data_IF_631964210448
#
_entry.id   IF_631964210448
#
_cell.length_a   1.000
_cell.length_b   1.000
_cell.length_c   1.000
_cell.angle_alpha   90.00
_cell.angle_beta   90.00
_cell.angle_gamma   90.00
#
_symmetry.space_group_name_H-M   'P 1'
#
loop_
_entity.id
_entity.type
_entity.pdbx_description
1 polymer ?
#
# COMPACT_ATOMS: atom_id res chain seq x y z
N UNK A 1 49.17 -0.15 -15.23
CA UNK A 1 48.60 0.80 -15.43
C UNK A 1 47.34 1.42 -15.93
N UNK A 2 46.63 1.47 -14.78
CA UNK A 2 45.13 1.73 -14.95
C UNK A 2 44.87 3.11 -15.20
N UNK A 3 44.69 3.30 -16.55
CA UNK A 3 44.32 4.24 -17.33
C UNK A 3 42.92 4.37 -17.28
N UNK A 4 42.54 4.47 -15.83
CA UNK A 4 40.88 5.30 -15.35
C UNK A 4 41.56 6.73 -15.57
N UNK A 5 41.15 7.21 -17.73
CA UNK A 5 40.60 8.14 -18.34
C UNK A 5 39.45 8.55 -17.28
N UNK A 6 39.64 9.76 -16.66
CA UNK A 6 38.49 10.77 -16.07
C UNK A 6 37.72 11.24 -17.08
N UNK A 7 36.88 10.16 -17.87
CA UNK A 7 35.84 10.65 -19.04
C UNK A 7 34.61 10.97 -17.87
N UNK A 8 34.16 12.50 -17.58
CA UNK A 8 33.38 12.75 -16.74
C UNK A 8 32.07 12.62 -17.58
N UNK A 9 31.09 12.12 -16.43
CA UNK A 9 30.23 11.61 -16.91
C UNK A 9 29.00 12.17 -18.62
N UNK A 10 28.26 11.54 -19.01
CA UNK A 10 27.70 11.93 -19.95
C UNK A 10 26.82 12.96 -19.37
N UNK A 11 26.56 14.17 -19.86
CA UNK A 11 24.83 14.87 -19.36
C UNK A 11 23.77 14.21 -19.10
N UNK A 12 23.64 13.45 -20.20
CA UNK A 12 22.63 12.67 -21.02
C UNK A 12 22.01 11.25 -19.34
N UNK A 13 23.46 10.65 -19.72
CA UNK A 13 23.17 9.92 -18.58
C UNK A 13 22.78 10.82 -16.92
N UNK A 14 23.54 11.86 -16.97
CA UNK A 14 23.47 12.69 -15.78
C UNK A 14 21.84 12.83 -15.40
N UNK A 15 21.11 13.57 -16.46
CA UNK A 15 19.83 13.79 -16.45
C UNK A 15 18.82 12.70 -16.67
N UNK A 16 19.26 11.82 -17.00
CA UNK A 16 18.05 9.79 -16.63
C UNK A 16 18.57 9.59 -15.51
N UNK A 17 19.28 9.91 -14.72
CA UNK A 17 19.85 9.43 -13.55
C UNK A 17 19.13 10.32 -12.34
N UNK A 18 19.01 11.80 -12.50
CA UNK A 18 18.84 12.86 -11.88
C UNK A 18 17.00 12.75 -12.05
N UNK A 19 16.31 12.62 -13.51
CA UNK A 19 15.25 13.02 -13.42
C UNK A 19 14.50 10.70 -13.14
N UNK A 20 14.78 10.18 -13.38
CA UNK A 20 14.65 9.07 -13.18
C UNK A 20 14.86 8.60 -11.68
N UNK A 21 15.98 9.27 -10.93
CA UNK A 21 15.66 8.88 -9.30
C UNK A 21 14.66 9.94 -9.06
N UNK A 22 14.39 11.14 -9.00
CA UNK A 22 13.08 11.68 -8.49
C UNK A 22 12.11 11.17 -8.71
N UNK A 23 11.54 10.82 -10.16
CA UNK A 23 10.37 10.19 -9.96
C UNK A 23 10.60 8.54 -9.37
N UNK A 24 11.55 7.95 -9.06
CA UNK A 24 11.46 6.67 -8.39
C UNK A 24 11.19 7.19 -6.96
N UNK A 25 11.88 8.11 -6.38
CA UNK A 25 11.46 8.37 -4.96
C UNK A 25 10.24 9.39 -4.93
N UNK A 26 9.61 9.85 -6.00
CA UNK A 26 8.57 10.43 -5.16
C UNK A 26 7.44 9.14 -5.66
N UNK A 27 7.43 8.29 -6.78
CA UNK A 27 6.47 7.22 -6.79
C UNK A 27 6.85 6.85 -4.96
N UNK A 28 7.82 5.90 -4.63
CA UNK A 28 8.40 5.05 -3.42
C UNK A 28 7.71 6.57 -2.50
N UNK A 29 7.57 7.09 -2.30
CA UNK A 29 7.11 7.87 -1.16
C UNK A 29 5.68 8.02 -1.22
N UNK A 30 4.94 8.08 -2.53
CA UNK A 30 3.87 8.04 -2.51
C UNK A 30 3.17 7.20 -2.73
N UNK A 31 3.98 5.92 -2.83
CA UNK A 31 2.88 4.62 -2.95
C UNK A 31 3.31 4.09 -0.89
N UNK A 32 4.17 4.44 -0.48
CA UNK A 32 4.56 3.81 1.04
C UNK A 32 3.46 5.03 1.57
N UNK A 33 3.27 6.39 1.54
CA UNK A 33 2.38 7.00 2.10
C UNK A 33 1.27 6.41 1.65
N UNK A 34 0.47 5.99 0.90
CA UNK A 34 -0.87 5.40 0.73
C UNK A 34 -0.92 3.69 1.45
N UNK A 35 0.10 3.15 1.88
CA UNK A 35 -0.17 2.13 2.09
C UNK A 35 -0.20 2.46 3.45
N UNK A 36 0.27 3.57 4.28
CA UNK A 36 0.62 4.67 5.62
C UNK A 36 -1.23 4.60 5.83
N UNK A 37 -1.43 5.28 5.05
CA UNK A 37 -2.58 5.67 5.14
C UNK A 37 -4.13 4.33 5.19
N UNK A 38 -3.43 3.54 4.35
CA UNK A 38 -4.77 2.31 4.35
C UNK A 38 -4.37 1.36 5.42
N UNK A 39 -2.97 1.62 6.28
CA UNK A 39 -3.18 0.90 7.57
C UNK A 39 -3.52 1.73 8.83
N UNK A 40 -3.34 2.79 8.81
CA UNK A 40 -4.12 3.92 9.62
C UNK A 40 -5.71 4.07 8.85
N UNK A 41 -6.20 3.79 7.71
CA UNK A 41 -7.81 4.17 7.39
C UNK A 41 -8.21 2.94 8.53
N UNK A 42 -8.91 3.66 8.85
CA UNK A 42 -9.86 3.08 9.95
C UNK A 42 -10.63 1.99 9.00
N UNK A 43 -11.11 0.63 9.73
CA UNK A 43 -11.22 -0.47 9.17
C UNK A 43 -13.15 -0.14 8.84
N UNK A 44 -13.22 -0.35 7.20
CA UNK A 44 -14.28 0.21 6.44
C UNK A 44 -15.11 -0.01 7.42
N UNK A 45 -16.29 0.61 8.02
CA UNK A 45 -17.14 -0.16 8.93
C UNK A 45 -17.89 -0.74 7.85
N UNK A 46 -17.47 -1.87 8.10
CA UNK A 46 -19.17 -3.28 7.19
C UNK A 46 -20.26 -2.69 7.37
N UNK A 47 -21.02 -2.43 6.43
CA UNK A 47 -22.16 -1.88 6.75
C UNK A 47 -22.46 -2.85 7.77
N UNK A 48 -23.63 -2.35 8.66
CA UNK A 48 -23.86 -3.00 9.60
C UNK A 48 -25.07 -4.18 9.20
N UNK A 49 -24.52 -4.81 9.50
CA UNK A 49 -25.26 -6.26 8.98
C UNK A 49 -26.63 -6.39 9.88
N UNK A 50 -28.08 -5.69 9.26
CA UNK A 50 -29.17 -6.05 10.04
C UNK A 50 -29.51 -6.79 10.86
N UNK A 51 -30.09 -6.97 12.00
CA UNK A 51 -29.65 -7.49 13.18
C UNK A 51 -30.52 -9.28 12.68
N UNK A 52 -31.46 -8.79 11.54
CA UNK A 52 -32.13 -10.02 10.85
C UNK A 52 -31.30 -11.04 9.87
N UNK A 53 -30.48 -10.25 9.25
CA UNK A 53 -29.18 -11.07 9.10
C UNK A 53 -28.39 -11.61 9.60
N UNK A 54 -27.71 -10.95 10.65
CA UNK A 54 -27.19 -11.14 11.70
C UNK A 54 -27.96 -12.75 12.34
N UNK A 55 -28.74 -12.87 12.40
CA UNK A 55 -29.69 -13.83 13.17
C UNK A 55 -29.79 -14.81 12.23
N UNK A 56 -30.17 -14.61 10.98
CA UNK A 56 -29.93 -15.58 9.76
C UNK A 56 -28.93 -16.29 9.34
N UNK A 57 -27.72 -15.47 9.44
CA UNK A 57 -26.26 -16.34 9.55
C UNK A 57 -26.12 -17.19 10.68
N UNK A 58 -26.35 -16.78 11.72
CA UNK A 58 -25.97 -17.68 13.08
C UNK A 58 -26.69 -18.79 13.14
N UNK A 59 -28.02 -18.64 12.63
CA UNK A 59 -28.92 -19.57 12.93
C UNK A 59 -28.51 -20.94 11.28
N UNK A 60 -28.07 -20.70 10.18
CA UNK A 60 -27.45 -20.70 9.47
C UNK A 60 -26.04 -21.57 9.96
N UNK A 61 -24.98 -21.12 10.60
CA UNK A 61 -23.99 -21.56 11.47
C UNK A 61 -24.06 -22.77 12.34
N UNK A 62 -25.76 -22.88 12.33
CA UNK A 62 -25.69 -23.70 14.23
C UNK A 62 -25.18 -23.57 15.28
N UNK A 63 -24.73 -21.90 15.65
CA UNK A 63 -24.40 -21.90 16.20
C UNK A 63 -25.30 -20.98 17.76
N UNK A 64 -25.84 -22.11 18.50
CA UNK A 64 -26.54 -21.65 19.61
C UNK A 64 -26.67 -20.51 20.22
N UNK A 65 -27.50 -19.77 20.98
CA UNK A 65 -27.61 -18.58 20.82
C UNK A 65 -26.37 -18.44 22.47
N UNK A 66 -25.94 -17.71 22.72
CA UNK A 66 -24.83 -17.98 23.97
C UNK A 66 -26.06 -17.57 25.45
N UNK A 67 -26.05 -18.67 25.37
CA UNK A 67 -27.48 -18.37 26.81
C UNK A 67 -29.07 -19.22 26.72
N UNK A 68 -28.45 -20.15 26.32
CA UNK A 68 -29.58 -21.55 26.99
C UNK A 68 -28.38 -22.41 26.90
#
# INVERSE_FOLDING_TARGET
MNDVAAKGFNPGLMVLLLVGGLLLIFLIGNYALYLYAQKNLPPKKKKPVSKKKMKRERLKQGVSAPGE
#
